data_IF_338291151168
#
_entry.id   IF_338291151168
#
_cell.length_a   1.000
_cell.length_b   1.000
_cell.length_c   1.000
_cell.angle_alpha   90.00
_cell.angle_beta   90.00
_cell.angle_gamma   90.00
#
_symmetry.space_group_name_H-M   'P 1'
#
loop_
_entity.id
_entity.type
_entity.pdbx_description
1 polymer ?
#
# COMPACT_ATOMS: atom_id res chain seq x y z
N UNK A 1 4.93 11.17 -16.12
CA UNK A 1 5.63 11.47 -15.12
C UNK A 1 6.55 10.36 -14.49
N UNK A 2 7.06 10.82 -13.66
CA UNK A 2 8.39 9.98 -12.99
C UNK A 2 8.94 10.27 -11.60
N UNK A 3 8.44 11.31 -11.45
CA UNK A 3 8.39 11.55 -10.00
C UNK A 3 6.92 12.32 -9.35
N UNK A 4 6.98 12.00 -7.86
CA UNK A 4 5.78 13.08 -7.55
C UNK A 4 4.93 12.03 -6.69
N UNK A 5 3.83 12.16 -5.89
CA UNK A 5 3.03 11.88 -5.17
C UNK A 5 1.66 11.40 -5.35
N UNK A 6 0.95 10.76 -5.18
CA UNK A 6 -0.14 10.05 -4.97
C UNK A 6 -0.82 10.14 -3.70
N UNK A 7 -2.54 10.55 -3.55
CA UNK A 7 -2.96 10.86 -2.33
C UNK A 7 -3.80 9.82 -2.51
N UNK A 8 -4.32 9.31 -1.87
CA UNK A 8 -4.92 8.05 -2.10
C UNK A 8 -6.35 8.07 -0.80
N UNK A 9 -7.74 8.42 -0.86
CA UNK A 9 -8.49 8.49 -0.17
C UNK A 9 -8.89 7.01 0.25
N UNK A 10 -9.01 6.22 1.61
CA UNK A 10 -9.72 5.37 2.30
C UNK A 10 -10.63 5.36 2.66
N UNK A 11 -11.74 4.16 2.02
CA UNK A 11 -13.14 3.37 2.36
C UNK A 11 -13.22 2.10 3.03
N UNK A 12 -13.57 2.12 3.95
CA UNK A 12 -14.01 0.66 4.83
C UNK A 12 -14.86 0.03 4.32
N UNK A 13 -15.02 -1.15 3.96
CA UNK A 13 -15.88 -1.58 3.02
C UNK A 13 -16.20 -2.66 4.24
N UNK A 14 -15.73 -3.82 4.63
CA UNK A 14 -15.53 -4.08 6.33
C UNK A 14 -14.80 -3.59 7.28
N UNK A 15 -15.00 -3.35 8.48
CA UNK A 15 -14.33 -2.78 9.63
C UNK A 15 -14.88 -3.41 10.57
N UNK A 16 -14.61 -4.43 10.72
CA UNK A 16 -14.81 -5.23 11.79
C UNK A 16 -13.73 -4.99 13.54
N UNK A 17 -13.25 -3.96 13.25
CA UNK A 17 -12.31 -3.17 14.05
C UNK A 17 -13.60 -2.38 15.29
N UNK A 18 -13.15 -2.97 16.55
CA UNK A 18 -13.66 -2.17 17.50
C UNK A 18 -12.77 -0.95 18.30
N UNK A 19 -12.08 -0.43 17.15
CA UNK A 19 -10.53 0.54 17.48
C UNK A 19 -11.58 1.89 17.13
N UNK A 20 -11.90 2.92 18.02
CA UNK A 20 -11.96 3.78 17.45
C UNK A 20 -11.73 3.98 15.97
N UNK A 21 -12.76 5.16 15.06
CA UNK A 21 -12.33 5.25 13.27
C UNK A 21 -10.86 6.62 13.65
N UNK A 22 -10.78 6.67 14.98
CA UNK A 22 -9.54 7.72 15.39
C UNK A 22 -8.07 6.98 14.54
N UNK A 23 -8.29 5.85 15.19
CA UNK A 23 -7.16 5.21 14.85
C UNK A 23 -6.63 4.35 13.81
N UNK A 24 -7.89 4.39 12.96
CA UNK A 24 -7.78 3.63 11.48
C UNK A 24 -6.97 4.73 10.55
N UNK A 25 -6.06 4.60 9.91
CA UNK A 25 -6.09 5.01 8.19
C UNK A 25 -7.11 5.22 7.70
N UNK A 26 -6.66 6.88 7.75
CA UNK A 26 -8.04 7.22 6.30
C UNK A 26 -7.17 7.86 4.92
N UNK A 27 -6.14 8.15 5.23
CA UNK A 27 -5.26 8.47 3.72
C UNK A 27 -4.27 7.67 3.86
N UNK A 28 -3.87 7.50 2.40
CA UNK A 28 -2.70 6.40 2.33
C UNK A 28 -2.03 7.54 1.40
N UNK A 29 -0.65 7.90 1.43
CA UNK A 29 0.21 8.67 0.36
C UNK A 29 1.31 7.57 -0.48
N UNK A 30 1.55 7.83 -1.69
CA UNK A 30 2.77 7.04 -2.34
C UNK A 30 3.62 8.42 -2.98
N UNK A 31 5.40 8.61 -2.10
CA UNK A 31 5.71 9.18 -2.83
C UNK A 31 6.72 8.48 -4.16
N UNK A 32 6.95 8.85 -4.91
CA UNK A 32 7.50 7.99 -5.96
C UNK A 32 8.92 8.65 -6.42
N UNK A 33 10.39 8.12 -6.93
CA UNK A 33 10.95 8.66 -8.15
C UNK A 33 11.88 7.61 -8.42
N UNK A 34 11.13 7.33 -9.73
CA UNK A 34 11.55 5.84 -10.60
C UNK A 34 11.25 5.01 -10.64
N UNK A 35 12.41 3.76 -9.25
CA UNK A 35 12.27 2.62 -8.61
C UNK A 35 12.27 2.89 -7.01
N UNK A 36 11.92 4.13 -6.39
CA UNK A 36 12.03 4.64 -5.48
C UNK A 36 10.74 4.58 -4.99
N UNK A 37 10.54 4.07 -4.10
CA UNK A 37 9.03 3.85 -3.32
C UNK A 37 8.31 4.39 -2.09
N UNK A 38 7.73 5.00 -1.49
CA UNK A 38 7.35 5.20 -0.40
C UNK A 38 6.16 5.29 -0.09
N UNK A 39 5.55 4.26 0.65
CA UNK A 39 4.51 4.24 1.00
C UNK A 39 4.06 4.91 2.32
N UNK A 40 3.07 5.52 2.69
CA UNK A 40 2.52 5.76 4.00
C UNK A 40 1.25 5.72 4.29
N UNK A 41 0.37 5.06 4.76
CA UNK A 41 -1.22 4.32 5.76
C UNK A 41 -0.63 5.45 6.72
N UNK A 42 -1.30 6.62 6.97
CA UNK A 42 -1.96 7.90 8.31
C UNK A 42 -2.88 7.71 8.68
N UNK A 43 -3.11 6.98 10.08
CA UNK A 43 -4.58 7.88 10.78
C UNK A 43 -4.79 9.42 11.08
N UNK A 44 -5.96 10.09 11.35
CA UNK A 44 -6.37 11.24 11.87
C UNK A 44 -4.91 11.83 12.42
N UNK A 45 -4.82 11.18 13.54
CA UNK A 45 -3.45 11.99 14.24
C UNK A 45 -1.97 12.08 14.54
N UNK A 46 -1.69 10.91 12.99
CA UNK A 46 -0.42 10.43 13.20
C UNK A 46 0.23 9.97 13.96
N UNK A 47 -0.13 9.60 15.17
CA UNK A 47 0.50 8.74 16.01
C UNK A 47 0.34 7.29 15.90
N UNK A 48 -0.63 7.07 14.79
CA UNK A 48 -0.39 5.47 14.11
C UNK A 48 -0.38 5.33 12.47
N UNK A 49 0.17 4.22 11.72
CA UNK A 49 0.42 3.99 10.86
C UNK A 49 1.56 2.78 10.39
N UNK A 50 1.63 2.64 9.56
CA UNK A 50 2.00 1.68 8.49
C UNK A 50 2.64 2.93 7.60
N UNK A 51 4.31 2.51 7.25
CA UNK A 51 4.82 2.56 6.31
C UNK A 51 5.64 1.38 5.30
N UNK A 52 5.89 1.82 4.12
CA UNK A 52 6.96 1.30 3.65
C UNK A 52 8.13 2.09 2.79
N UNK A 53 9.23 1.85 2.67
CA UNK A 53 10.06 2.30 2.22
C UNK A 53 10.91 1.36 1.05
N UNK A 54 10.69 1.39 -0.50
CA UNK A 54 11.49 0.46 -1.47
C UNK A 54 12.61 1.60 -2.13
N UNK A 55 13.66 1.17 -1.60
CA UNK A 55 15.61 1.92 -2.29
C UNK A 55 15.60 0.85 -2.95
N UNK A 56 15.99 -0.02 -3.93
CA UNK A 56 16.22 -1.10 -4.29
C UNK A 56 17.85 -0.77 -4.63
N UNK A 57 18.52 0.27 -4.65
CA UNK A 57 19.84 0.53 -5.23
C UNK A 57 20.56 0.79 -3.54
N UNK A 58 19.91 1.07 -2.59
CA UNK A 58 20.20 0.90 -1.23
C UNK A 58 20.04 -0.31 -0.34
N UNK A 59 19.24 -1.31 -0.93
CA UNK A 59 18.88 -2.40 -0.10
C UNK A 59 18.25 -1.89 0.52
N UNK A 60 16.81 -0.73 0.08
CA UNK A 60 15.52 -1.40 1.64
C UNK A 60 14.82 -1.48 1.10
N UNK A 61 13.75 -2.25 1.89
CA UNK A 61 12.65 -2.88 1.52
C UNK A 61 11.77 -3.77 2.72
N UNK A 62 11.86 -2.08 3.64
CA UNK A 62 11.52 -2.07 4.90
C UNK A 62 10.09 -2.02 4.96
N UNK A 63 9.42 -2.35 5.94
CA UNK A 63 7.94 -1.90 6.43
C UNK A 63 8.09 -1.69 8.21
N UNK A 64 7.66 -0.62 8.42
CA UNK A 64 7.49 0.39 10.03
C UNK A 64 5.71 0.19 9.87
N UNK A 65 5.63 -0.11 11.07
CA UNK A 65 4.44 0.21 12.11
C UNK A 65 4.98 1.17 13.11
N UNK A 66 3.88 2.69 13.27
CA UNK A 66 4.15 3.40 14.61
C UNK A 66 2.43 2.78 15.27
N UNK A 67 2.51 2.72 16.03
CA UNK A 67 1.53 2.66 17.23
C UNK A 67 1.94 2.85 18.21
N UNK A 68 0.95 4.25 19.00
CA UNK A 68 1.69 5.48 19.88
C UNK A 68 2.72 5.20 20.34
N UNK A 69 3.36 4.81 21.39
CA UNK A 69 4.76 5.05 21.56
C UNK A 69 5.48 3.70 21.19
N UNK A 70 4.65 2.71 20.38
CA UNK A 70 6.04 1.51 19.57
C UNK A 70 5.74 1.90 18.40
N UNK A 71 7.45 1.91 18.35
CA UNK A 71 8.12 1.82 16.76
C UNK A 71 8.65 0.70 16.25
N UNK A 72 8.26 0.09 15.74
CA UNK A 72 8.98 -1.15 14.88
C UNK A 72 9.35 -1.45 13.09
N UNK A 73 10.06 -1.97 12.98
CA UNK A 73 10.17 -2.43 11.31
C UNK A 73 10.90 -3.45 11.33
N UNK A 74 10.81 -4.03 10.11
CA UNK A 74 10.92 -5.60 9.62
C UNK A 74 12.22 -5.23 8.08
N UNK A 75 13.07 -5.68 8.16
CA UNK A 75 13.71 -5.73 6.84
C UNK A 75 12.87 -6.70 5.84
N UNK A 76 12.98 -6.54 4.62
CA UNK A 76 12.33 -7.18 3.95
C UNK A 76 13.33 -7.56 2.44
N UNK A 77 13.01 -8.23 1.37
CA UNK A 77 13.54 -8.70 0.38
C UNK A 77 12.53 -7.95 -0.42
N UNK A 78 13.51 -7.97 -1.99
CA UNK A 78 13.09 -7.65 -3.08
C UNK A 78 11.87 -8.83 -3.61
N UNK A 79 11.60 -9.80 -3.08
CA UNK A 79 10.65 -10.75 -3.06
C UNK A 79 9.53 -11.12 -2.01
N UNK A 80 9.51 -10.25 -0.76
CA UNK A 80 8.56 -11.06 0.03
C UNK A 80 7.84 -9.70 -0.02
N UNK A 81 6.39 -10.12 0.42
CA UNK A 81 5.01 -9.65 0.04
C UNK A 81 5.38 -8.92 1.96
N UNK A 82 4.86 -7.50 1.97
CA UNK A 82 4.91 -6.84 3.18
C UNK A 82 4.24 -7.53 3.84
N UNK A 83 4.21 -7.08 5.46
CA UNK A 83 3.81 -7.81 6.87
C UNK A 83 2.27 -7.07 6.05
N UNK A 84 0.88 -7.92 7.10
CA UNK A 84 -0.31 -7.54 7.07
C UNK A 84 -1.39 -8.23 5.59
N UNK A 85 -0.48 -8.38 4.74
CA UNK A 85 -1.34 -8.70 3.10
C UNK A 85 -1.50 -10.32 3.22
N UNK A 86 -1.53 -10.96 4.29
CA UNK A 86 -1.53 -12.85 3.86
C UNK A 86 -2.76 -13.38 3.73
N UNK A 87 -3.82 -12.11 3.72
CA UNK A 87 -5.10 -12.75 3.76
C UNK A 87 -5.07 -12.27 1.68
N UNK A 88 -4.90 -11.90 0.83
CA UNK A 88 -4.56 -11.74 -0.07
C UNK A 88 -3.16 -12.57 -0.91
N UNK A 89 -2.78 -13.66 -0.08
CA UNK A 89 -1.91 -13.71 -0.89
C UNK A 89 -2.74 -15.00 -1.63
N UNK A 90 -1.94 -15.30 -2.97
CA UNK A 90 -2.57 -16.59 -4.25
C UNK A 90 -3.80 -15.63 -4.82
N UNK A 91 -4.12 -14.18 -4.80
CA UNK A 91 -4.85 -13.68 -5.51
C UNK A 91 -4.47 -13.70 -7.39
N UNK A 92 -5.25 -13.70 -7.85
CA UNK A 92 -5.43 -14.21 -9.47
C UNK A 92 -5.68 -12.85 -10.22
N UNK A 93 -5.53 -12.42 -11.46
CA UNK A 93 -5.67 -11.26 -12.43
C UNK A 93 -6.47 -11.50 -13.87
N UNK A 94 -7.21 -11.08 -14.23
CA UNK A 94 -7.59 -11.08 -15.62
C UNK A 94 -8.38 -10.18 -16.25
N UNK A 95 -7.59 -9.45 -17.30
CA UNK A 95 -7.99 -8.30 -17.87
C UNK A 95 -9.24 -7.98 -18.62
N UNK A 96 -10.15 -7.09 -17.81
CA UNK A 96 -11.86 -6.73 -18.78
C UNK A 96 -11.52 -6.56 -19.84
N UNK A 97 -10.87 -5.48 -20.33
CA UNK A 97 -10.96 -4.86 -21.51
C UNK A 97 -11.56 -3.07 -21.47
N UNK A 98 -12.09 -2.79 -20.28
CA UNK A 98 -12.63 -1.63 -20.07
C UNK A 98 -11.63 -0.48 -19.35
N UNK A 99 -11.91 0.64 -19.83
CA UNK A 99 -10.91 1.96 -19.34
C UNK A 99 -12.00 3.09 -19.23
N UNK A 100 -11.14 3.89 -18.17
CA UNK A 100 -11.49 4.79 -17.38
C UNK A 100 -10.67 6.48 -17.15
N UNK A 101 -10.99 7.09 -16.66
CA UNK A 101 -10.11 7.98 -16.52
C UNK A 101 -10.24 8.27 -14.92
N UNK A 102 -9.07 8.41 -14.37
CA UNK A 102 -9.33 8.63 -13.04
C UNK A 102 -8.28 9.57 -12.66
N UNK A 103 -7.96 10.57 -11.95
CA UNK A 103 -7.26 11.97 -11.81
C UNK A 103 -6.96 12.39 -13.00
N UNK A 104 -7.36 12.30 -14.11
CA UNK A 104 -6.77 12.97 -15.49
C UNK A 104 -6.08 11.67 -16.09
N UNK A 105 -6.06 10.66 -15.90
CA UNK A 105 -4.96 9.28 -16.20
C UNK A 105 -5.63 8.84 -16.67
N UNK A 106 -5.52 7.89 -17.88
CA UNK A 106 -5.72 6.68 -18.73
C UNK A 106 -5.63 5.14 -17.73
N UNK A 107 -6.82 4.86 -17.45
CA UNK A 107 -6.46 4.21 -16.74
C UNK A 107 -7.46 2.40 -17.57
N UNK A 108 -7.05 1.28 -17.25
CA UNK A 108 -7.37 0.20 -17.43
C UNK A 108 -7.75 -0.36 -16.45
N UNK A 109 -8.88 -1.63 -16.34
CA UNK A 109 -9.78 -2.38 -15.45
C UNK A 109 -8.88 -3.99 -15.57
N UNK A 110 -8.60 -4.48 -14.21
CA UNK A 110 -8.74 -5.86 -14.61
C UNK A 110 -9.61 -6.09 -13.01
N UNK A 111 -9.52 -7.91 -12.95
CA UNK A 111 -10.75 -8.30 -12.47
C UNK A 111 -9.50 -9.01 -11.19
N UNK A 112 -9.69 -9.22 -9.82
CA UNK A 112 -9.27 -9.48 -9.10
C UNK A 112 -9.94 -10.90 -8.58
N UNK A 113 -9.71 -11.87 -8.32
CA UNK A 113 -10.21 -13.17 -7.75
C UNK A 113 -9.27 -13.79 -6.82
N UNK A 114 -9.82 -13.95 -5.57
CA UNK A 114 -9.41 -14.01 -4.30
C UNK A 114 -9.72 -15.94 -4.27
N UNK A 115 -8.64 -16.28 -3.81
CA UNK A 115 -8.58 -17.78 -3.57
C UNK A 115 -9.07 -18.79 -2.91
N UNK A 116 -10.24 -18.23 -2.26
CA UNK A 116 -10.80 -18.39 -0.97
C UNK A 116 -12.30 -17.87 -1.13
N UNK A 117 -12.62 -16.93 -2.64
CA UNK A 117 -14.00 -16.00 -2.40
C UNK A 117 -14.60 -16.02 -3.65
N UNK A 118 -15.68 -16.23 -3.98
CA UNK A 118 -16.63 -16.26 -4.76
C UNK A 118 -16.92 -14.94 -5.67
N UNK A 119 -16.29 -14.08 -4.12
CA UNK A 119 -16.68 -12.39 -4.83
C UNK A 119 -15.95 -11.97 -5.60
N UNK A 120 -15.78 -11.37 -7.08
CA UNK A 120 -15.19 -10.33 -8.14
C UNK A 120 -14.90 -9.34 -7.27
N UNK A 121 -13.97 -8.45 -7.51
CA UNK A 121 -13.34 -7.15 -7.20
C UNK A 121 -12.50 -6.91 -8.51
N UNK A 122 -12.74 -5.53 -8.50
CA UNK A 122 -11.54 -4.86 -9.56
C UNK A 122 -11.15 -4.10 -9.38
N UNK A 123 -10.15 -3.38 -9.63
CA UNK A 123 -8.82 -2.73 -9.57
C UNK A 123 -8.48 -1.88 -10.89
N UNK A 124 -8.69 -0.73 -10.95
CA UNK A 124 -8.01 0.19 -11.79
C UNK A 124 -6.72 0.70 -11.48
N UNK A 125 -5.77 0.48 -12.83
CA UNK A 125 -4.34 1.07 -13.08
C UNK A 125 -4.30 1.93 -14.26
N UNK A 126 -2.71 2.56 -14.18
CA UNK A 126 -2.47 3.10 -15.34
C UNK A 126 -0.77 3.38 -15.71
N UNK A 127 -0.47 3.00 -17.39
CA UNK A 127 0.88 3.52 -17.59
C UNK A 127 1.36 4.76 -17.92
N UNK A 128 0.42 5.77 -17.34
CA UNK A 128 0.64 7.06 -17.57
C UNK A 128 1.48 7.58 -16.22
N UNK A 129 2.16 7.07 -15.55
CA UNK A 129 2.91 7.31 -14.64
C UNK A 129 4.14 6.61 -15.07
N UNK A 130 5.16 7.03 -14.88
CA UNK A 130 6.01 6.08 -14.96
C UNK A 130 7.36 5.77 -13.95
N UNK A 131 6.74 4.82 -13.16
CA UNK A 131 7.30 4.17 -11.92
C UNK A 131 7.65 2.25 -12.19
N UNK A 132 8.79 2.24 -11.69
CA UNK A 132 9.26 1.14 -11.93
C UNK A 132 9.00 0.15 -11.01
N UNK A 133 7.95 -0.52 -10.97
CA UNK A 133 7.84 -1.88 -10.56
C UNK A 133 6.79 -1.43 -9.34
N UNK A 134 5.37 -0.12 -9.77
CA UNK A 134 4.93 0.06 -9.02
C UNK A 134 4.61 -0.42 -7.25
N UNK A 135 3.96 -1.64 -7.89
CA UNK A 135 3.33 -2.79 -6.98
C UNK A 135 4.16 -3.41 -5.77
N UNK A 136 5.44 -3.20 -6.18
CA UNK A 136 6.42 -4.30 -5.67
C UNK A 136 6.33 -4.23 -3.95
N UNK A 137 6.53 -5.63 -3.79
CA UNK A 137 6.20 -5.79 -2.26
C UNK A 137 4.62 -6.06 -1.73
N UNK A 138 3.57 -5.38 -2.56
CA UNK A 138 2.45 -6.12 -2.58
C UNK A 138 1.55 -7.02 -3.61
N UNK A 139 0.36 -7.29 -2.73
CA UNK A 139 -0.67 -8.11 -3.80
C UNK A 139 -0.44 -8.45 -4.83
N UNK A 140 -0.37 -7.02 -5.20
CA UNK A 140 -0.58 -6.84 -7.33
C UNK A 140 0.67 -6.10 -8.05
N UNK A 141 1.73 -7.27 -7.18
CA UNK A 141 3.28 -7.23 -7.92
C UNK A 141 3.01 -7.46 -9.35
N UNK A 142 2.24 -8.38 -9.47
CA UNK A 142 2.00 -8.54 -10.85
C UNK A 142 1.32 -7.77 -12.11
N UNK A 143 1.08 -6.64 -11.31
CA UNK A 143 0.53 -5.27 -12.17
C UNK A 143 1.22 -4.48 -13.04
N UNK A 144 1.53 -4.46 -13.88
CA UNK A 144 2.83 -3.45 -14.58
C UNK A 144 1.92 -1.90 -14.58
N UNK A 145 1.84 -0.95 -13.55
CA UNK A 145 1.23 0.11 -13.70
C UNK A 145 1.01 0.63 -12.22
N UNK A 146 0.31 2.05 -12.33
CA UNK A 146 0.26 2.47 -10.78
C UNK A 146 -0.99 2.25 -10.58
N UNK A 147 -1.49 1.60 -9.43
CA UNK A 147 -3.13 1.58 -8.91
C UNK A 147 -3.27 2.83 -8.66
N UNK A 148 -4.86 2.73 -9.04
CA UNK A 148 -5.43 4.06 -8.89
C UNK A 148 -6.63 4.11 -8.33
N UNK A 149 -7.58 3.18 -8.23
CA UNK A 149 -8.60 2.46 -7.88
C UNK A 149 -8.54 0.92 -7.16
N UNK A 150 -8.28 0.74 -5.87
CA UNK A 150 -8.08 -0.86 -5.80
C UNK A 150 -8.75 -1.38 -4.16
N UNK A 151 -8.14 -2.10 -3.38
CA UNK A 151 -8.49 -2.67 -2.43
C UNK A 151 -7.90 -3.05 -1.46
N UNK A 152 -7.70 -3.33 0.01
CA UNK A 152 -6.68 -4.05 0.47
C UNK A 152 -7.54 -4.54 1.12
N UNK A 153 -7.47 -5.90 1.67
CA UNK A 153 -7.54 -6.93 2.82
C UNK A 153 -6.28 -7.05 4.05
N UNK A 154 -6.82 -6.13 5.16
CA UNK A 154 -5.53 -6.43 6.04
C UNK A 154 -6.42 -6.82 7.14
N UNK A 155 -5.55 -8.74 7.63
CA UNK A 155 -6.75 -8.47 8.90
C UNK A 155 -8.29 -9.33 8.32
N UNK A 156 -9.17 -8.84 8.96
CA UNK A 156 -10.26 -8.97 8.68
C UNK A 156 -11.16 -7.34 8.24
N UNK A 157 -10.12 -6.38 7.86
CA UNK A 157 -10.45 -5.07 7.86
C UNK A 157 -10.53 -5.36 5.22
N UNK A 158 -11.38 -4.86 5.71
CA UNK A 158 -11.57 -4.67 3.81
C UNK A 158 -11.44 -3.01 3.51
N UNK A 159 -10.22 -2.61 2.43
CA UNK A 159 -10.21 -1.35 2.60
C UNK A 159 -10.10 -0.79 1.02
N UNK A 160 -11.25 -0.10 0.88
CA UNK A 160 -11.26 0.66 -0.72
C UNK A 160 -10.25 1.90 -0.72
N UNK A 161 -9.04 2.02 -1.46
CA UNK A 161 -8.21 2.99 -1.79
C UNK A 161 -8.60 3.65 -2.54
N UNK A 162 -9.13 4.71 -3.44
CA UNK A 162 -9.42 5.68 -4.64
C UNK A 162 -7.92 6.61 -4.64
N UNK A 163 -7.75 7.06 -5.87
CA UNK A 163 -6.75 8.01 -5.86
C UNK A 163 -7.73 9.08 -6.12
N UNK A 164 -7.24 10.54 -5.54
CA UNK A 164 -7.87 11.75 -5.01
C UNK A 164 -7.00 12.27 -5.84
N UNK A 165 -5.82 12.47 -5.33
CA UNK A 165 -4.73 13.99 -6.10
C UNK A 165 -3.68 13.51 -6.52
N UNK A 166 -2.89 13.87 -7.92
CA UNK A 166 -1.51 13.49 -8.13
C UNK A 166 -0.59 14.36 -8.27
N UNK A 167 0.39 14.91 -7.81
CA UNK A 167 1.59 15.72 -7.71
C UNK A 167 2.48 15.44 -8.68
N UNK A 168 3.06 16.13 -9.82
CA UNK A 168 4.18 15.85 -10.44
C UNK A 168 5.04 17.11 -9.49
N UNK A 169 6.03 16.69 -8.44
CA UNK A 169 6.80 17.38 -8.02
C UNK A 169 8.34 16.59 -7.32
N UNK A 170 9.14 17.58 -6.96
CA UNK A 170 10.71 16.72 -6.41
C UNK A 170 10.16 16.24 -5.05
N UNK A 171 10.95 15.07 -4.84
CA UNK A 171 10.65 14.04 -3.74
C UNK A 171 12.11 14.07 -3.27
N UNK A 172 12.39 15.03 -2.01
CA UNK A 172 13.88 14.78 -0.80
C UNK A 172 13.72 13.28 -1.19
N UNK A 173 15.07 12.93 -1.13
CA UNK A 173 16.20 11.87 -0.72
C UNK A 173 15.34 11.40 0.41
N UNK A 174 15.70 12.18 1.85
CA UNK A 174 15.26 11.13 2.83
C UNK A 174 14.06 10.89 2.79
N UNK A 175 13.25 11.19 2.15
CA UNK A 175 11.89 10.08 1.76
C UNK A 175 12.02 8.62 1.66
N UNK A 176 13.03 8.44 1.02
CA UNK A 176 13.79 7.09 0.23
C UNK A 176 14.51 6.20 1.27
N UNK A 177 14.98 6.94 2.25
CA UNK A 177 16.03 6.35 3.19
C UNK A 177 15.37 5.78 4.91
N UNK A 178 15.98 4.89 5.11
CA UNK A 178 15.69 4.15 6.06
C UNK A 178 15.48 4.98 7.70
N UNK A 179 14.32 4.48 8.22
CA UNK A 179 13.75 5.49 9.33
C UNK A 179 14.65 5.01 10.44
N UNK A 180 15.05 6.04 10.94
CA UNK A 180 15.78 5.90 12.92
C UNK A 180 14.94 5.83 13.97
N UNK A 181 15.35 5.37 14.74
CA UNK A 181 14.11 5.20 16.19
C UNK A 181 13.07 4.36 16.27
N UNK A 182 13.30 2.80 15.03
CA UNK A 182 12.31 1.57 15.15
C UNK A 182 13.08 0.58 15.65
N UNK A 183 12.54 -0.13 16.53
CA UNK A 183 13.30 -1.02 16.67
C UNK A 183 13.02 -2.19 15.94
N UNK A 184 14.01 -2.62 15.23
CA UNK A 184 13.83 -4.29 14.27
C UNK A 184 13.11 -5.35 15.02
N UNK A 185 12.25 -5.73 14.17
CA UNK A 185 11.83 -7.01 14.66
C UNK A 185 11.37 -8.16 13.23
N UNK A 186 11.23 -9.65 14.12
CA UNK A 186 11.08 -10.29 12.43
C UNK A 186 9.63 -9.68 11.78
N UNK A 187 9.67 -10.61 10.78
CA UNK A 187 8.42 -10.18 10.11
C UNK A 187 7.49 -10.81 10.16
N UNK A 188 6.88 -12.24 11.03
CA UNK A 188 6.22 -12.85 11.26
C UNK A 188 5.26 -11.76 12.70
N UNK A 189 6.44 -11.36 13.40
CA UNK A 189 5.97 -10.56 14.76
C UNK A 189 5.29 -9.15 14.29
N UNK A 190 5.70 -8.56 13.05
CA UNK A 190 5.05 -6.97 12.55
C UNK A 190 4.01 -7.73 12.01
N UNK A 191 3.44 -8.97 11.37
CA UNK A 191 2.71 -9.34 10.73
C UNK A 191 1.47 -9.66 11.70
N UNK A 192 2.32 -10.14 12.93
CA UNK A 192 0.89 -10.73 13.73
C UNK A 192 0.28 -9.17 14.22
N UNK A 193 1.15 -7.90 14.32
CA UNK A 193 0.34 -7.04 15.33
C UNK A 193 -0.60 -6.09 14.34
N UNK A 194 0.15 -6.20 12.78
CA UNK A 194 -0.80 -5.65 11.74
C UNK A 194 -2.01 -6.35 11.38
N UNK A 195 -1.84 -7.28 11.46
CA UNK A 195 -3.07 -8.41 11.60
C UNK A 195 -3.94 -8.09 12.91
N UNK A 196 -3.69 -8.36 13.88
CA UNK A 196 -4.98 -7.84 15.45
C UNK A 196 -4.86 -6.54 15.46
N UNK A 197 -4.54 -5.80 14.88
CA UNK A 197 -4.71 -3.94 14.94
C UNK A 197 -5.88 -3.96 14.12
N UNK A 198 -6.08 -4.66 12.59
CA UNK A 198 -7.38 -4.89 11.94
C UNK A 198 -8.31 -5.70 11.80
N UNK A 199 -8.24 -6.58 13.17
CA UNK A 199 -9.00 -7.43 13.09
C UNK A 199 -10.23 -7.57 14.91
N UNK A 200 -9.48 -6.36 15.49
CA UNK A 200 -10.35 -5.73 16.53
C UNK A 200 -11.21 -4.86 16.45
#
# INVERSE_FOLDING_TARGET
MHEGEIYYNIKYINNPSSLSSDFLPREMVISFRKDLIATTLKAPFGNSGISSIINPKAHIYDTYLNLLSFKYYCEGTPRDMQPGFSSMEGITFSETGRKSVICGFNCRQVRVTLPNSKTTRYIWYTNDINVVQPNRLTPYSEIDGVLMDFFYIMGKAEMQFTADEVFAREIPDKVFEQKQNYKKVNRSFLDSIIQKMMAF
#
